data_IF_056608053672
#
_entry.id   IF_056608053672
#
_cell.length_a   1.000
_cell.length_b   1.000
_cell.length_c   1.000
_cell.angle_alpha   90.00
_cell.angle_beta   90.00
_cell.angle_gamma   90.00
#
_symmetry.space_group_name_H-M   'P 1'
#
loop_
_entity.id
_entity.type
_entity.pdbx_description
1 polymer ?
#
# COMPACT_ATOMS: atom_id res chain seq x y z
N UNK A 1 9.59 -25.86 -11.46
CA UNK A 1 10.03 -25.44 -10.01
C UNK A 1 9.29 -26.84 -8.79
N UNK A 2 10.05 -27.74 -8.44
CA UNK A 2 9.14 -28.45 -7.35
C UNK A 2 9.04 -28.12 -6.30
N UNK A 3 8.08 -28.07 -5.58
CA UNK A 3 7.03 -28.00 -4.58
C UNK A 3 8.17 -28.71 -3.46
N UNK A 4 8.59 -27.98 -2.88
CA UNK A 4 9.25 -28.02 -1.45
C UNK A 4 8.51 -28.57 -0.37
N UNK A 5 8.72 -29.75 0.14
CA UNK A 5 8.00 -30.38 1.54
C UNK A 5 8.13 -29.42 2.56
N UNK A 6 6.91 -28.55 2.71
CA UNK A 6 7.54 -27.73 3.68
C UNK A 6 6.49 -25.95 3.49
N UNK A 7 6.66 -26.05 2.04
CA UNK A 7 6.02 -24.57 1.63
C UNK A 7 4.39 -24.04 1.92
N UNK A 8 4.33 -23.16 2.81
CA UNK A 8 2.97 -22.90 3.17
C UNK A 8 2.45 -21.67 3.07
N UNK A 9 1.92 -20.89 2.53
CA UNK A 9 1.28 -19.56 2.42
C UNK A 9 1.04 -18.93 3.48
N UNK A 10 1.59 -17.64 4.20
CA UNK A 10 1.20 -17.14 5.61
C UNK A 10 0.29 -15.61 4.95
N UNK A 11 -0.69 -15.67 6.00
CA UNK A 11 -1.33 -13.81 5.72
C UNK A 11 -0.51 -13.19 6.46
N UNK A 12 0.54 -13.06 6.88
CA UNK A 12 1.53 -12.33 7.22
C UNK A 12 1.69 -11.29 5.82
N UNK A 13 2.02 -10.21 5.99
CA UNK A 13 2.27 -9.08 5.27
C UNK A 13 2.69 -7.80 5.50
N UNK A 14 3.19 -7.07 5.22
CA UNK A 14 4.00 -5.56 5.81
C UNK A 14 3.87 -4.61 5.26
N UNK A 15 4.57 -3.48 5.41
CA UNK A 15 4.99 -2.35 4.97
C UNK A 15 6.04 -1.37 4.89
N UNK A 16 6.70 -1.68 4.53
CA UNK A 16 8.02 -0.66 4.18
C UNK A 16 7.38 0.53 4.80
N UNK A 17 8.83 1.18 5.67
CA UNK A 17 8.55 2.19 6.81
C UNK A 17 9.99 3.43 6.18
N UNK A 18 10.36 4.33 6.74
CA UNK A 18 11.64 5.09 6.89
C UNK A 18 12.51 3.97 7.55
N UNK A 19 13.30 3.57 7.51
CA UNK A 19 14.30 2.76 7.84
C UNK A 19 14.03 1.84 8.49
N UNK A 20 12.87 1.44 8.15
CA UNK A 20 12.41 0.21 8.97
C UNK A 20 10.95 -0.60 9.08
N UNK A 21 10.57 -1.43 8.86
CA UNK A 21 9.21 -2.47 8.48
C UNK A 21 8.29 -2.32 9.79
N UNK A 22 6.90 -2.20 8.95
CA UNK A 22 5.53 -2.59 10.24
C UNK A 22 5.35 -4.40 9.76
N UNK A 23 5.33 -5.14 10.14
CA UNK A 23 4.70 -6.57 9.68
C UNK A 23 3.74 -6.69 10.54
N UNK A 24 2.77 -7.68 9.97
CA UNK A 24 1.09 -7.14 10.04
C UNK A 24 1.02 -9.24 10.49
N UNK A 25 0.92 -9.49 11.42
CA UNK A 25 0.66 -11.29 11.62
C UNK A 25 -1.07 -11.37 12.25
N UNK A 26 -1.40 -12.55 12.16
CA UNK A 26 -2.86 -13.01 12.58
C UNK A 26 -3.38 -12.43 13.94
N UNK A 27 -2.28 -12.16 14.94
CA UNK A 27 -2.47 -11.39 16.16
C UNK A 27 -2.78 -9.86 16.17
N UNK A 28 -0.98 -9.66 16.07
CA UNK A 28 -0.23 -8.41 16.12
C UNK A 28 -0.10 -7.87 14.92
N UNK A 29 0.71 -6.59 15.27
CA UNK A 29 1.38 -5.65 14.44
C UNK A 29 2.40 -5.35 15.04
N UNK A 30 3.89 -5.25 14.29
CA UNK A 30 4.92 -5.23 14.52
C UNK A 30 5.74 -4.38 13.95
N UNK A 31 6.19 -2.77 14.70
CA UNK A 31 7.40 -1.81 13.88
C UNK A 31 8.45 -2.47 14.47
N UNK A 32 9.20 -2.42 13.50
CA UNK A 32 11.02 -2.34 13.96
C UNK A 32 11.73 -1.18 12.61
N UNK A 33 12.07 -0.21 13.40
CA UNK A 33 12.85 1.31 12.91
C UNK A 33 14.63 1.30 13.44
N UNK A 34 15.02 0.68 12.14
CA UNK A 34 16.60 1.32 12.94
C UNK A 34 16.93 2.55 13.30
N UNK A 35 16.84 3.38 14.39
CA UNK A 35 17.33 3.83 14.91
C UNK A 35 19.00 4.66 14.79
N UNK A 36 19.61 5.80 15.03
CA UNK A 36 20.77 5.78 15.37
C UNK A 36 21.43 5.08 16.36
N UNK A 37 20.63 5.08 17.86
CA UNK A 37 20.72 4.62 18.55
C UNK A 37 20.93 3.12 18.54
N UNK A 38 20.08 2.19 17.52
CA UNK A 38 19.95 1.04 17.62
C UNK A 38 18.93 0.82 16.61
N UNK A 39 18.09 -1.04 17.34
CA UNK A 39 16.72 -1.14 16.75
C UNK A 39 15.96 -0.76 17.88
N UNK A 40 14.75 0.10 17.35
CA UNK A 40 13.24 0.37 18.09
C UNK A 40 12.29 -0.60 17.71
N UNK A 41 11.59 -0.97 18.51
CA UNK A 41 10.30 -2.02 18.28
C UNK A 41 8.69 -1.64 19.20
N UNK A 42 8.40 -1.47 18.34
CA UNK A 42 6.66 -1.62 18.96
C UNK A 42 5.72 -2.55 18.28
N UNK A 43 5.18 -3.30 19.37
CA UNK A 43 4.39 -4.44 19.20
C UNK A 43 2.78 -4.08 19.65
N UNK A 44 2.05 -4.05 19.09
CA UNK A 44 0.34 -3.91 19.25
C UNK A 44 -0.49 -5.04 18.79
N UNK A 45 -1.11 -5.76 19.67
CA UNK A 45 -2.06 -6.19 19.51
C UNK A 45 -3.23 -5.75 18.55
N UNK A 46 -3.76 -6.71 17.51
CA UNK A 46 -4.64 -6.43 16.50
C UNK A 46 -5.87 -6.78 16.96
N UNK A 47 -6.72 -5.40 17.29
CA UNK A 47 -8.39 -5.42 17.67
C UNK A 47 -9.31 -5.15 15.97
N UNK A 48 -9.93 -6.55 15.54
CA UNK A 48 -10.82 -6.45 14.47
C UNK A 48 -12.20 -5.69 14.28
N UNK A 49 -12.16 -4.88 13.91
CA UNK A 49 -13.52 -3.96 14.04
C UNK A 49 -14.75 -5.13 13.73
N UNK A 50 -14.41 -6.06 12.81
CA UNK A 50 -15.60 -7.02 12.59
C UNK A 50 -15.82 -7.98 13.67
N UNK A 51 -15.14 -8.27 14.77
CA UNK A 51 -15.78 -8.92 16.35
C UNK A 51 -16.54 -7.89 16.78
N UNK A 52 -16.58 -6.72 16.61
CA UNK A 52 -17.83 -5.64 17.53
C UNK A 52 -18.77 -5.68 16.42
N UNK A 53 -18.51 -5.42 14.98
CA UNK A 53 -19.81 -5.48 14.36
C UNK A 53 -19.61 -5.89 13.23
N UNK A 54 -20.68 -7.08 13.11
CA UNK A 54 -20.05 -8.62 12.69
C UNK A 54 -20.46 -8.24 10.74
N UNK A 55 -21.32 -7.45 10.76
CA UNK A 55 -22.28 -6.76 9.14
C UNK A 55 -20.85 -6.55 8.56
N UNK A 56 -20.13 -6.17 9.33
CA UNK A 56 -18.38 -5.34 8.52
C UNK A 56 -17.50 -6.43 7.76
N UNK A 57 -17.92 -7.70 8.36
CA UNK A 57 -17.54 -8.92 8.28
C UNK A 57 -17.84 -9.84 6.62
N UNK A 58 -18.86 -9.37 6.23
CA UNK A 58 -19.49 -9.44 4.57
C UNK A 58 -18.77 -9.41 3.69
N UNK A 59 -18.43 -9.93 2.44
CA UNK A 59 -17.60 -9.66 1.11
C UNK A 59 -18.00 -8.55 0.59
N UNK A 60 -16.91 -7.74 0.43
CA UNK A 60 -16.98 -6.44 -0.17
C UNK A 60 -16.58 -5.17 1.12
N UNK A 61 -17.78 -5.18 2.02
CA UNK A 61 -17.59 -4.72 3.12
C UNK A 61 -16.47 -4.64 3.58
N UNK A 62 -16.06 -6.03 4.24
CA UNK A 62 -15.03 -6.30 4.72
C UNK A 62 -13.69 -5.61 3.62
N UNK A 63 -13.68 -5.84 2.65
CA UNK A 63 -12.36 -5.69 1.86
C UNK A 63 -12.25 -3.75 2.24
N UNK A 64 -13.41 -3.40 2.21
CA UNK A 64 -13.36 -1.77 2.52
C UNK A 64 -12.92 -1.45 3.83
N UNK A 65 -13.26 -2.00 4.98
CA UNK A 65 -12.98 -1.69 5.93
C UNK A 65 -11.60 -2.16 6.39
N UNK A 66 -11.03 -3.33 5.94
CA UNK A 66 -9.45 -4.08 6.13
C UNK A 66 -8.65 -2.86 5.32
N UNK A 67 -9.26 -2.04 4.34
CA UNK A 67 -8.21 -1.15 3.58
C UNK A 67 -8.23 0.06 4.21
N UNK A 68 -9.46 0.86 4.80
CA UNK A 68 -9.23 2.02 5.78
C UNK A 68 -8.42 2.07 6.83
N UNK A 69 -8.86 0.36 7.72
CA UNK A 69 -7.97 0.07 8.55
C UNK A 69 -6.27 0.01 8.39
N UNK A 70 -5.99 -0.69 7.37
CA UNK A 70 -4.89 -0.70 7.17
C UNK A 70 -3.90 0.75 6.87
N UNK A 71 -4.71 1.50 5.91
CA UNK A 71 -4.08 2.69 5.84
C UNK A 71 -3.79 3.62 6.74
N UNK A 72 -4.90 3.58 7.88
CA UNK A 72 -4.93 4.19 9.15
C UNK A 72 -3.51 3.74 10.16
N UNK A 73 -3.05 2.53 10.24
CA UNK A 73 -2.41 1.52 10.51
C UNK A 73 -0.94 2.33 9.90
N UNK A 74 -1.03 2.34 8.93
CA UNK A 74 0.21 2.28 7.93
C UNK A 74 0.78 3.77 7.91
N UNK A 75 0.17 4.59 7.92
CA UNK A 75 0.31 6.33 8.36
C UNK A 75 0.47 6.75 9.64
N UNK A 76 0.01 5.88 11.12
CA UNK A 76 0.63 5.60 12.07
C UNK A 76 1.91 5.00 12.28
N UNK A 77 2.25 4.23 11.28
CA UNK A 77 3.52 3.43 11.46
C UNK A 77 4.67 4.30 10.49
N UNK A 78 4.26 4.80 9.57
CA UNK A 78 5.29 5.61 9.37
C UNK A 78 5.59 7.32 10.06
N UNK A 79 4.72 7.44 10.25
CA UNK A 79 4.81 8.63 11.37
C UNK A 79 5.80 8.50 12.65
N UNK A 80 5.81 7.35 13.35
CA UNK A 80 6.56 6.61 14.04
C UNK A 80 7.56 6.27 13.96
N UNK A 81 8.14 6.04 12.62
CA UNK A 81 8.99 5.58 11.82
C UNK A 81 9.77 6.93 11.63
N UNK A 82 9.33 8.24 11.21
CA UNK A 82 9.67 9.70 10.82
C UNK A 82 10.69 10.31 12.21
N UNK A 83 9.36 9.73 13.32
CA UNK A 83 10.03 10.94 14.93
C UNK A 83 11.67 10.18 14.70
N UNK A 84 12.11 9.42 14.19
CA UNK A 84 13.63 8.63 15.04
C UNK A 84 14.45 9.32 13.57
N UNK A 85 14.06 9.97 12.70
CA UNK A 85 14.76 10.31 11.62
C UNK A 85 13.95 11.88 11.58
N UNK A 86 14.76 12.90 12.49
CA UNK A 86 14.36 14.09 12.22
C UNK A 86 14.54 14.84 10.59
N UNK A 87 14.31 15.42 10.22
CA UNK A 87 15.08 15.90 8.95
C UNK A 87 16.44 17.15 9.67
N UNK A 88 17.39 16.46 8.15
CA UNK A 88 18.41 17.65 9.28
C UNK A 88 17.87 19.08 9.39
N UNK A 89 18.49 19.01 10.29
CA UNK A 89 18.12 21.13 10.97
C UNK A 89 18.68 22.17 10.45
N UNK A 90 18.89 21.53 8.43
CA UNK A 90 20.18 22.66 8.20
C UNK A 90 19.26 24.13 7.29
N UNK A 91 18.21 23.90 7.26
CA UNK A 91 16.88 24.92 6.96
C UNK A 91 16.83 25.92 8.22
N UNK A 92 17.68 27.00 7.94
CA UNK A 92 16.73 28.32 8.94
C UNK A 92 15.69 28.13 8.52
N UNK A 93 15.09 28.58 9.85
CA UNK A 93 13.07 28.62 9.72
C UNK A 93 13.03 29.89 9.22
N UNK A 94 12.12 29.93 8.15
CA UNK A 94 11.71 31.01 7.49
C UNK A 94 10.94 31.94 7.67
N UNK A 95 11.04 32.89 7.31
CA UNK A 95 9.95 34.21 8.16
C UNK A 95 8.95 33.98 8.57
N UNK A 96 8.25 33.16 7.90
CA UNK A 96 6.37 33.06 8.05
C UNK A 96 6.70 31.21 9.49
N UNK A 97 7.75 30.48 9.12
CA UNK A 97 7.74 29.35 9.93
C UNK A 97 8.09 29.96 10.96
N UNK A 98 8.91 30.97 11.32
CA UNK A 98 9.27 31.30 12.95
C UNK A 98 7.92 32.97 13.37
N UNK A 99 7.00 33.40 12.42
CA UNK A 99 5.78 33.16 12.62
C UNK A 99 4.61 32.75 13.49
N UNK A 100 4.96 31.13 12.75
CA UNK A 100 4.19 30.05 13.10
C UNK A 100 4.53 29.87 14.00
N UNK A 101 5.51 29.28 14.57
CA UNK A 101 6.23 29.15 16.12
C UNK A 101 5.31 30.10 17.16
N UNK A 102 6.06 31.54 16.82
CA UNK A 102 5.71 32.04 18.00
C UNK A 102 3.85 32.71 18.09
N UNK A 103 3.30 31.99 17.26
CA UNK A 103 1.60 32.48 17.70
C UNK A 103 0.88 31.16 17.83
N UNK A 104 1.45 29.68 17.80
CA UNK A 104 0.82 28.56 17.88
C UNK A 104 1.55 28.06 18.55
N UNK A 105 1.24 27.20 19.61
CA UNK A 105 2.08 26.01 20.46
C UNK A 105 2.45 24.98 19.59
N UNK A 106 3.57 24.26 20.00
CA UNK A 106 4.68 23.78 18.69
C UNK A 106 3.55 22.62 18.59
N UNK A 107 2.90 21.78 19.63
CA UNK A 107 1.97 20.36 19.77
C UNK A 107 1.03 20.63 18.86
N UNK A 108 0.38 21.62 18.24
CA UNK A 108 -0.65 22.26 17.93
C UNK A 108 0.09 22.68 16.29
N UNK A 109 0.59 23.43 16.19
CA UNK A 109 1.38 23.55 14.86
C UNK A 109 1.74 21.86 14.36
N UNK A 110 2.83 21.20 14.89
CA UNK A 110 2.80 19.66 14.53
C UNK A 110 1.32 19.73 14.15
N UNK A 111 0.49 19.19 14.72
CA UNK A 111 -0.98 18.87 14.14
C UNK A 111 -1.33 19.16 13.10
N UNK A 112 -1.45 20.90 13.17
CA UNK A 112 -1.97 21.48 11.60
C UNK A 112 -1.41 21.22 10.54
N UNK A 113 0.07 21.12 10.72
CA UNK A 113 1.01 20.61 9.67
C UNK A 113 0.70 19.43 8.77
N UNK A 114 0.26 18.56 9.94
CA UNK A 114 0.08 16.83 9.32
C UNK A 114 -1.11 17.16 8.91
N UNK A 115 -2.42 17.82 9.32
CA UNK A 115 -3.44 17.74 8.72
C UNK A 115 -3.87 18.15 7.64
N UNK A 116 -3.10 19.72 7.42
CA UNK A 116 -3.06 20.11 5.94
C UNK A 116 -2.21 19.47 5.15
N UNK A 117 -1.12 18.59 5.10
CA UNK A 117 -0.44 17.86 4.29
C UNK A 117 -1.35 16.59 4.01
N UNK A 118 -1.96 16.25 4.87
CA UNK A 118 -2.94 15.03 4.44
C UNK A 118 -4.03 15.83 3.56
N UNK A 119 -4.64 16.50 3.80
CA UNK A 119 -5.84 17.37 3.29
C UNK A 119 -4.89 17.88 1.56
N UNK A 120 -4.12 18.19 1.92
CA UNK A 120 -2.73 18.65 0.13
C UNK A 120 -2.76 17.27 -0.57
N UNK A 121 -2.50 16.45 0.71
CA UNK A 121 -2.30 14.83 -0.96
C UNK A 121 -3.66 14.17 -0.98
N UNK A 122 -4.57 14.25 0.05
CA UNK A 122 -5.62 13.95 -0.65
C UNK A 122 -6.52 14.78 -1.75
N UNK A 123 -6.15 16.01 -1.58
CA UNK A 123 -6.31 16.83 -2.90
C UNK A 123 -5.97 16.86 -4.03
N UNK A 124 -4.61 16.40 -4.43
CA UNK A 124 -3.59 16.45 -5.39
C UNK A 124 -3.59 15.11 -5.42
N UNK A 125 -4.30 13.87 -4.98
CA UNK A 125 -4.56 12.37 -5.63
C UNK A 125 -5.46 12.79 -6.04
N UNK A 126 -6.68 13.24 -5.78
CA UNK A 126 -7.67 13.60 -6.42
C UNK A 126 -8.07 13.93 -7.71
N UNK A 127 -7.16 15.27 -7.66
CA UNK A 127 -6.97 16.31 -8.85
C UNK A 127 -6.29 14.83 -9.96
N UNK A 128 -4.64 14.36 -9.62
CA UNK A 128 -4.29 13.64 -10.54
C UNK A 128 -4.86 12.26 -11.16
N UNK A 129 -5.51 11.41 -10.21
CA UNK A 129 -6.42 10.47 -10.52
C UNK A 129 -7.42 10.41 -10.72
N UNK A 130 -8.22 11.48 -10.62
CA UNK A 130 -9.47 11.68 -11.05
C UNK A 130 -10.03 12.63 -11.66
N UNK A 131 -9.67 14.17 -11.66
CA UNK A 131 -10.36 15.12 -12.65
C UNK A 131 -9.15 15.04 -13.99
N UNK A 132 -7.74 14.74 -14.02
CA UNK A 132 -7.02 15.18 -14.76
C UNK A 132 -7.21 13.98 -16.07
N UNK A 133 -7.59 12.43 -15.35
CA UNK A 133 -7.86 11.45 -16.81
C UNK A 133 -9.13 11.71 -17.47
N UNK A 134 -10.26 12.17 -16.73
CA UNK A 134 -11.14 12.76 -16.82
C UNK A 134 -11.78 13.76 -17.82
N UNK A 135 -10.55 14.74 -17.68
CA UNK A 135 -10.80 15.80 -18.37
C UNK A 135 -9.87 15.99 -19.74
N UNK A 136 -8.88 14.99 -19.52
CA UNK A 136 -7.99 14.73 -20.84
C UNK A 136 -9.16 13.72 -21.41
N UNK A 137 -9.53 12.86 -21.13
CA UNK A 137 -10.48 11.78 -21.75
C UNK A 137 -11.74 12.73 -22.40
N UNK A 138 -12.29 13.62 -21.80
CA UNK A 138 -13.20 14.75 -22.68
C UNK A 138 -13.09 15.44 -23.84
N UNK A 139 -10.97 15.61 -24.29
CA UNK A 139 -10.75 15.94 -24.96
C UNK A 139 -11.22 15.32 -26.47
N UNK A 140 -11.23 14.26 -26.45
CA UNK A 140 -11.55 13.09 -27.04
C UNK A 140 -12.88 13.08 -27.72
N UNK A 141 -13.74 13.66 -27.21
CA UNK A 141 -15.29 13.38 -27.77
C UNK A 141 -15.43 12.25 -28.17
N UNK A 142 -15.47 11.41 -27.09
CA UNK A 142 -16.06 10.33 -27.59
C UNK A 142 -17.00 10.01 -27.78
N UNK A 143 -17.61 9.08 -28.62
CA UNK A 143 -19.45 8.88 -28.40
C UNK A 143 -19.79 7.94 -27.87
N UNK A 144 -19.28 7.02 -27.15
CA UNK A 144 -19.81 6.48 -26.03
C UNK A 144 -18.95 6.33 -24.42
N UNK A 145 -19.82 6.46 -24.00
CA UNK A 145 -19.31 5.95 -22.35
C UNK A 145 -18.29 4.89 -22.40
N UNK A 146 -18.18 3.60 -23.28
CA UNK A 146 -17.18 3.03 -22.89
C UNK A 146 -15.68 3.15 -23.22
N UNK A 147 -15.83 3.66 -24.73
CA UNK A 147 -14.37 4.27 -24.76
C UNK A 147 -14.00 5.51 -24.13
N UNK A 148 -14.65 6.53 -23.92
CA UNK A 148 -14.54 7.63 -22.61
C UNK A 148 -14.13 6.56 -21.58
N UNK A 149 -14.19 5.60 -20.78
CA UNK A 149 -13.81 5.18 -19.85
C UNK A 149 -12.54 4.56 -20.14
N UNK A 150 -12.60 3.85 -21.29
CA UNK A 150 -11.24 3.14 -21.60
C UNK A 150 -9.70 4.28 -21.79
N UNK A 151 -10.33 5.41 -22.44
CA UNK A 151 -9.30 6.82 -22.64
C UNK A 151 -8.79 6.96 -21.41
N UNK A 152 -9.96 7.14 -20.78
CA UNK A 152 -9.68 7.78 -18.97
C UNK A 152 -8.92 6.41 -18.54
N UNK A 153 -8.94 5.54 -18.52
CA UNK A 153 -8.33 3.89 -17.85
C UNK A 153 -6.54 4.53 -18.79
N UNK A 154 -6.68 4.46 -19.84
CA UNK A 154 -5.60 4.28 -19.78
C UNK A 154 -4.46 5.54 -19.67
N UNK A 155 -5.44 6.98 -19.64
CA UNK A 155 -4.13 8.11 -19.05
C UNK A 155 -4.35 7.98 -17.48
N UNK A 156 -5.18 7.37 -16.64
CA UNK A 156 -5.02 6.71 -15.24
C UNK A 156 -3.81 5.97 -15.46
N UNK A 157 -3.49 5.10 -16.03
CA UNK A 157 -2.43 3.84 -15.55
C UNK A 157 -1.29 4.69 -16.16
N UNK A 158 -1.21 5.73 -17.38
CA UNK A 158 -0.21 6.28 -17.63
C UNK A 158 0.60 7.65 -16.98
N UNK A 159 -0.27 8.48 -16.03
CA UNK A 159 0.05 9.05 -14.77
C UNK A 159 0.26 8.34 -14.09
N UNK A 160 -0.34 6.99 -13.34
CA UNK A 160 0.26 6.37 -12.68
C UNK A 160 1.68 5.59 -12.46
N UNK A 161 1.98 5.07 -13.87
CA UNK A 161 3.43 4.56 -13.55
C UNK A 161 4.03 5.74 -13.88
N UNK A 162 4.11 6.70 -14.01
CA UNK A 162 4.97 8.25 -14.49
C UNK A 162 5.23 8.31 -13.12
N UNK A 163 3.86 8.36 -12.13
CA UNK A 163 4.17 8.67 -11.06
C UNK A 163 5.21 8.10 -10.11
N UNK A 164 4.84 6.89 -10.03
CA UNK A 164 5.85 5.49 -9.91
C UNK A 164 6.95 5.74 -9.89
N UNK A 165 7.61 6.10 -11.50
CA UNK A 165 8.80 5.96 -11.82
C UNK A 165 9.55 7.26 -11.28
N UNK A 166 8.66 8.67 -11.06
CA UNK A 166 9.11 10.03 -10.70
C UNK A 166 9.79 9.89 -9.21
N UNK A 167 8.60 8.94 -8.26
CA UNK A 167 9.27 8.66 -6.68
C UNK A 167 10.30 8.04 -6.97
N UNK A 168 10.53 6.44 -7.49
CA UNK A 168 11.12 5.56 -7.62
C UNK A 168 12.87 6.03 -7.80
N UNK A 169 13.08 7.40 -8.34
CA UNK A 169 14.00 7.85 -8.59
C UNK A 169 14.84 8.74 -7.19
N UNK A 170 13.64 9.13 -6.62
CA UNK A 170 14.06 9.90 -5.04
C UNK A 170 15.12 8.76 -3.71
N UNK A 171 15.69 9.33 -3.40
CA UNK A 171 17.01 8.40 -2.74
C UNK A 171 16.27 8.06 -1.25
N UNK A 172 15.53 8.78 -0.76
CA UNK A 172 14.74 8.31 0.54
C UNK A 172 13.52 7.33 0.17
N UNK A 173 12.64 7.12 -1.25
CA UNK A 173 11.95 6.86 -1.64
C UNK A 173 12.67 4.97 -2.23
N UNK A 174 13.68 5.71 -3.07
CA UNK A 174 14.67 4.13 -3.30
C UNK A 174 14.95 3.64 -2.00
N UNK A 175 15.00 4.01 -0.64
CA UNK A 175 16.01 3.57 0.65
C UNK A 175 14.61 2.68 0.98
N UNK A 176 13.16 2.86 0.96
CA UNK A 176 12.20 2.26 1.36
C UNK A 176 11.64 1.16 0.45
N UNK A 177 11.83 1.54 -0.77
CA UNK A 177 11.76 0.23 -1.52
C UNK A 177 12.57 -0.73 -1.60
N UNK A 178 14.08 -0.52 -1.00
CA UNK A 178 14.99 -1.47 -0.17
C UNK A 178 14.03 -2.36 0.79
N UNK A 179 13.61 -1.30 1.65
CA UNK A 179 13.09 -2.45 3.00
C UNK A 179 11.68 -3.45 2.75
N UNK A 180 10.93 -2.60 1.11
CA UNK A 180 10.04 -3.16 0.91
C UNK A 180 10.48 -4.34 0.45
N UNK A 181 11.94 -4.70 -0.72
CA UNK A 181 12.19 -5.74 -0.85
C UNK A 181 13.07 -7.19 -0.01
N UNK A 182 13.26 -6.19 1.58
CA UNK A 182 13.70 -6.72 2.43
C UNK A 182 12.21 -7.80 3.45
N UNK A 183 11.44 -6.59 3.04
CA UNK A 183 9.70 -7.65 3.29
C UNK A 183 9.92 -9.02 3.10
N UNK A 184 9.54 -8.30 1.52
CA UNK A 184 9.28 -9.33 0.72
C UNK A 184 9.62 -10.75 0.61
N UNK A 185 11.30 -10.73 0.59
CA UNK A 185 12.04 -11.72 0.67
C UNK A 185 12.07 -12.87 2.02
N UNK A 186 12.19 -11.97 3.35
CA UNK A 186 11.78 -12.76 4.68
C UNK A 186 10.42 -13.15 4.40
N UNK A 187 9.23 -12.64 4.24
CA UNK A 187 8.20 -13.96 3.49
C UNK A 187 8.21 -14.79 3.20
N UNK A 188 8.84 -14.80 1.83
CA UNK A 188 9.33 -15.73 0.92
C UNK A 188 10.31 -17.08 1.92
N UNK A 189 11.26 -16.68 2.31
CA UNK A 189 12.08 -17.55 3.41
C UNK A 189 11.25 -18.23 4.34
N UNK A 190 10.35 -17.60 5.64
CA UNK A 190 9.18 -17.85 6.22
C UNK A 190 8.26 -18.91 5.26
N UNK A 191 7.56 -18.96 4.54
CA UNK A 191 6.69 -19.61 3.57
C UNK A 191 7.83 -21.10 3.02
N UNK A 192 9.03 -20.93 2.76
CA UNK A 192 9.63 -21.74 2.10
C UNK A 192 9.82 -22.82 4.21
N UNK A 193 10.09 -22.62 4.76
CA UNK A 193 9.94 -23.51 6.13
C UNK A 193 11.45 -22.96 6.49
N UNK A 194 12.39 -22.03 5.67
CA UNK A 194 13.83 -21.80 6.10
C UNK A 194 13.93 -21.09 7.62
N UNK A 195 14.72 -21.16 8.21
CA UNK A 195 15.29 -20.62 9.06
C UNK A 195 15.49 -18.96 8.93
N UNK A 196 14.98 -17.98 9.94
CA UNK A 196 15.21 -16.73 9.47
C UNK A 196 16.51 -15.88 9.44
N UNK A 197 17.31 -16.30 9.06
CA UNK A 197 18.64 -15.68 8.94
C UNK A 197 19.16 -15.06 7.42
N UNK A 198 19.72 -13.77 7.66
CA UNK A 198 20.48 -12.79 6.16
C UNK A 198 20.71 -13.71 5.46
N UNK A 199 21.33 -14.95 5.41
CA UNK A 199 21.87 -15.82 4.17
C UNK A 199 20.69 -16.56 3.86
N UNK A 200 19.49 -17.48 4.44
CA UNK A 200 18.71 -17.38 4.07
C UNK A 200 17.81 -16.85 3.27
N UNK A 201 17.79 -15.44 3.97
CA UNK A 201 17.14 -14.32 3.47
C UNK A 201 16.99 -13.87 2.21
N UNK A 202 18.53 -13.19 2.03
CA UNK A 202 18.86 -12.77 0.86
C UNK A 202 19.01 -13.43 -0.23
N UNK A 203 18.71 -14.72 -0.97
CA UNK A 203 19.06 -15.51 -2.11
C UNK A 203 17.30 -15.42 -2.61
N UNK A 204 16.15 -15.24 -1.57
CA UNK A 204 14.64 -15.27 -1.76
C UNK A 204 14.31 -13.84 -2.76
N UNK A 205 13.09 -14.48 -3.69
CA UNK A 205 13.16 -13.41 -4.55
C UNK A 205 12.38 -12.10 -3.89
N UNK A 206 12.44 -10.61 -4.74
CA UNK A 206 12.06 -9.57 -4.13
C UNK A 206 10.69 -9.13 -4.62
N UNK A 207 10.07 -9.81 -5.39
CA UNK A 207 8.40 -9.73 -6.07
C UNK A 207 7.84 -10.69 -5.58
N UNK A 208 6.74 -9.94 -4.96
CA UNK A 208 5.61 -11.20 -4.15
C UNK A 208 4.24 -10.98 -4.52
N UNK A 209 3.32 -12.06 -4.79
CA UNK A 209 1.89 -12.15 -5.50
C UNK A 209 1.18 -11.31 -4.81
N UNK A 210 1.27 -11.30 -3.16
CA UNK A 210 0.12 -10.39 -2.41
C UNK A 210 0.71 -9.58 -2.13
N UNK A 211 1.93 -8.63 -2.60
CA UNK A 211 2.15 -7.22 -2.49
C UNK A 211 1.39 -6.10 -2.70
N UNK A 212 0.62 -4.97 -1.66
CA UNK A 212 -0.34 -4.27 -1.79
C UNK A 212 0.09 -3.28 -2.50
N UNK A 213 1.08 -2.93 -3.25
CA UNK A 213 1.07 -2.11 -4.40
C UNK A 213 0.65 -3.06 -5.85
N UNK A 214 0.59 -4.15 -5.90
CA UNK A 214 0.00 -4.61 -6.95
C UNK A 214 -1.92 -4.53 -6.81
N UNK A 215 -2.05 -4.47 -5.66
CA UNK A 215 -3.92 -4.01 -5.46
C UNK A 215 -3.84 -2.49 -5.93
N UNK A 216 -3.00 -1.51 -5.78
CA UNK A 216 -3.58 -0.20 -6.46
C UNK A 216 -3.47 -0.69 -8.06
N UNK A 217 -2.66 -1.74 -8.80
CA UNK A 217 -3.37 -1.72 -9.95
C UNK A 217 -4.35 -1.90 -10.76
N UNK A 218 -4.50 -3.48 -9.68
CA UNK A 218 -6.04 -4.06 -9.52
C UNK A 218 -7.20 -2.70 -9.16
N UNK A 219 -7.03 -2.24 -8.37
CA UNK A 219 -8.20 -1.59 -8.26
C UNK A 219 -8.07 -0.10 -9.34
N UNK A 220 -7.20 0.29 -10.05
CA UNK A 220 -7.58 1.08 -11.23
C UNK A 220 -8.65 0.13 -12.28
N UNK A 221 -8.00 -1.25 -12.73
CA UNK A 221 -8.17 -1.95 -13.66
C UNK A 221 -9.96 -2.46 -12.93
N UNK A 222 -10.50 -2.55 -12.25
CA UNK A 222 -11.44 -2.70 -11.55
C UNK A 222 -12.50 -1.82 -11.70
N UNK A 223 -12.11 -0.04 -11.33
CA UNK A 223 -12.31 0.78 -10.81
C UNK A 223 -13.13 1.13 -12.82
N UNK A 224 -12.02 0.70 -13.98
CA UNK A 224 -12.51 1.18 -14.98
C UNK A 224 -13.42 -0.04 -15.55
N UNK A 225 -13.44 -1.41 -15.28
CA UNK A 225 -14.35 -2.55 -15.46
C UNK A 225 -16.24 -1.97 -14.75
N UNK A 226 -15.55 -1.47 -13.79
CA UNK A 226 -17.04 -1.00 -13.05
C UNK A 226 -17.53 0.01 -13.37
N UNK A 227 -17.21 1.41 -13.60
CA UNK A 227 -17.27 2.68 -14.66
C UNK A 227 -17.67 2.30 -15.79
N UNK A 228 -17.61 1.54 -16.47
CA UNK A 228 -17.64 0.81 -18.01
C UNK A 228 -19.21 0.16 -17.63
N UNK A 229 -19.22 -0.54 -16.96
CA UNK A 229 -20.72 -1.24 -16.85
C UNK A 229 -21.98 -0.25 -16.15
N UNK A 230 -21.65 0.64 -15.41
CA UNK A 230 -22.58 1.62 -14.54
C UNK A 230 -22.48 3.52 -15.16
N UNK A 231 -21.69 3.73 -16.33
CA UNK A 231 -21.77 5.05 -16.86
C UNK A 231 -22.09 4.66 -18.20
N UNK A 232 -23.23 3.87 -18.85
CA UNK A 232 -24.10 3.96 -19.88
C UNK A 232 -25.27 3.91 -19.44
N UNK A 233 -25.52 4.17 -18.15
CA UNK A 233 -26.90 4.16 -17.36
C UNK A 233 -27.33 5.36 -16.64
N UNK A 234 -25.84 6.45 -16.66
CA UNK A 234 -26.18 7.84 -16.63
C UNK A 234 -25.72 8.96 -17.21
N UNK A 235 -26.00 10.47 -16.74
CA UNK A 235 -25.48 11.32 -17.51
C UNK A 235 -23.98 11.43 -17.16
N UNK A 236 -23.00 10.77 -17.99
CA UNK A 236 -21.63 10.66 -17.52
C UNK A 236 -20.91 11.55 -18.77
N UNK A 237 -21.51 12.77 -19.42
CA UNK A 237 -21.38 13.83 -20.31
C UNK A 237 -21.04 14.56 -18.65
N UNK A 238 -22.05 15.22 -18.16
CA UNK A 238 -22.06 15.88 -16.99
C UNK A 238 -20.50 15.64 -15.84
N UNK A 239 -19.66 16.14 -16.16
CA UNK A 239 -18.33 16.14 -15.08
C UNK A 239 -18.62 15.88 -13.29
N UNK A 240 -19.95 16.81 -13.06
CA UNK A 240 -20.22 16.90 -11.27
C UNK A 240 -20.66 15.09 -11.12
N UNK A 241 -22.06 14.81 -12.05
CA UNK A 241 -22.17 13.18 -11.99
C UNK A 241 -21.42 12.55 -11.99
N UNK A 242 -20.42 12.36 -13.04
CA UNK A 242 -19.43 11.44 -13.34
C UNK A 242 -18.47 11.53 -11.70
N UNK A 243 -17.69 12.82 -11.35
CA UNK A 243 -17.13 12.71 -10.11
C UNK A 243 -17.96 11.97 -8.82
N UNK A 244 -18.85 12.53 -8.52
CA UNK A 244 -20.03 11.83 -7.74
C UNK A 244 -19.87 10.31 -7.71
N UNK A 245 -20.47 9.95 -8.80
CA UNK A 245 -20.59 8.38 -9.12
C UNK A 245 -18.81 7.40 -8.75
N UNK A 246 -18.10 8.19 -9.52
CA UNK A 246 -16.98 7.92 -8.98
C UNK A 246 -16.74 7.22 -8.03
N UNK A 247 -16.52 8.54 -6.85
CA UNK A 247 -16.55 8.57 -5.06
C UNK A 247 -17.59 7.19 -4.64
N UNK A 248 -18.55 7.16 -5.42
CA UNK A 248 -19.67 6.77 -4.54
C UNK A 248 -19.33 5.09 -5.12
N UNK A 249 -18.56 4.91 -6.14
CA UNK A 249 -17.99 3.38 -6.52
C UNK A 249 -16.80 2.98 -6.24
N UNK A 250 -16.02 3.85 -5.10
CA UNK A 250 -14.86 3.67 -4.65
C UNK A 250 -15.22 2.12 -3.77
N UNK A 251 -16.16 2.60 -2.51
CA UNK A 251 -16.66 1.40 -1.78
C UNK A 251 -16.28 0.36 -2.44
N UNK A 252 -17.57 0.17 -2.95
CA UNK A 252 -17.58 -1.45 -3.84
C UNK A 252 -16.34 -1.47 -4.60
N UNK A 253 -15.31 -0.58 -5.23
CA UNK A 253 -14.32 -0.77 -6.34
C UNK A 253 -13.04 -1.87 -5.50
N UNK A 254 -12.84 -0.87 -3.81
CA UNK A 254 -12.09 -1.00 -3.05
C UNK A 254 -12.51 -2.83 -2.64
N UNK A 255 -13.69 -3.07 -2.27
CA UNK A 255 -14.40 -3.91 -1.81
C UNK A 255 -13.92 -5.45 -2.91
N UNK A 256 -14.74 -4.92 -4.11
CA UNK A 256 -13.95 -6.03 -5.29
C UNK A 256 -12.69 -6.57 -5.16
N UNK A 257 -12.25 -5.45 -5.33
CA UNK A 257 -10.43 -5.89 -5.96
C UNK A 257 -9.92 -6.60 -4.15
N UNK A 258 -9.99 -6.36 -3.17
CA UNK A 258 -10.04 -7.02 -2.03
C UNK A 258 -10.35 -8.73 -2.13
N UNK A 259 -11.50 -8.88 -2.33
CA UNK A 259 -11.52 -9.76 -2.71
C UNK A 259 -11.31 -10.73 -3.85
N UNK A 260 -10.55 -10.17 -5.02
CA UNK A 260 -9.89 -10.62 -5.70
C UNK A 260 -8.56 -10.87 -5.78
N UNK A 261 -7.90 -10.01 -5.19
CA UNK A 261 -6.91 -9.73 -4.52
C UNK A 261 -6.54 -11.15 -3.20
N UNK A 262 -7.60 -11.64 -2.23
CA UNK A 262 -7.71 -12.68 -1.87
C UNK A 262 -7.56 -14.01 -2.27
N UNK A 263 -8.44 -13.99 -3.53
CA UNK A 263 -9.07 -15.22 -4.28
C UNK A 263 -7.26 -15.56 -5.02
N UNK A 264 -7.11 -14.44 -5.43
CA UNK A 264 -5.34 -14.96 -5.77
C UNK A 264 -4.14 -14.94 -5.30
N UNK A 265 -4.61 -15.01 -4.18
CA UNK A 265 -3.26 -15.05 -2.90
C UNK A 265 -3.66 -16.30 -2.41
N UNK A 266 -4.95 -16.92 -2.50
CA UNK A 266 -5.14 -18.11 -1.84
C UNK A 266 -4.78 -19.42 -2.73
N UNK A 267 -4.81 -18.85 -4.29
CA UNK A 267 -4.72 -20.14 -5.10
C UNK A 267 -3.39 -19.67 -6.20
N UNK A 268 -2.58 -20.85 -6.41
CA UNK A 268 -1.48 -20.67 -7.36
C UNK A 268 -1.47 -22.10 -8.64
N UNK A 269 -2.51 -21.29 -9.12
CA UNK A 269 -2.43 -21.60 -11.36
C UNK A 269 -1.98 -20.95 -11.90
N UNK A 270 -2.62 -21.46 -13.03
CA UNK A 270 -1.97 -20.60 -14.42
C UNK A 270 -2.96 -19.10 -14.44
N UNK A 271 -4.26 -19.28 -14.15
CA UNK A 271 -4.79 -18.05 -14.44
C UNK A 271 -4.43 -16.85 -13.27
N UNK A 272 -4.46 -17.44 -11.96
CA UNK A 272 -3.87 -16.51 -10.98
C UNK A 272 -2.59 -15.56 -11.18
N UNK A 273 -1.29 -16.40 -11.81
CA UNK A 273 -0.34 -15.82 -12.38
C UNK A 273 -0.40 -15.12 -13.32
N UNK A 274 -1.32 -15.42 -14.14
CA UNK A 274 -1.44 -14.77 -15.18
C UNK A 274 -2.05 -13.01 -14.85
N UNK A 275 -3.43 -13.46 -13.80
CA UNK A 275 -3.72 -11.78 -13.03
C UNK A 275 -3.08 -11.56 -12.56
N UNK A 276 -2.13 -11.75 -11.91
CA UNK A 276 -1.05 -11.39 -10.98
C UNK A 276 0.38 -10.53 -11.96
N UNK A 277 0.63 -11.17 -12.77
CA UNK A 277 1.16 -10.17 -13.63
C UNK A 277 2.01 -9.17 -13.99
N UNK A 278 0.48 -8.42 -14.01
CA UNK A 278 0.80 -6.85 -14.17
C UNK A 278 1.09 -5.92 -12.94
N UNK A 279 0.97 -6.76 -11.81
CA UNK A 279 1.01 -6.36 -10.43
C UNK A 279 2.56 -6.58 -9.67
N UNK A 280 2.55 -7.90 -10.54
CA UNK A 280 4.25 -8.20 -10.03
C UNK A 280 5.22 -7.67 -11.34
N UNK A 281 4.88 -6.92 -12.33
CA UNK A 281 5.87 -6.21 -13.25
C UNK A 281 5.87 -4.57 -12.28
N UNK A 282 4.94 -4.69 -12.02
CA UNK A 282 5.12 -3.49 -11.83
C UNK A 282 6.03 -2.73 -10.22
N UNK A 283 6.46 -3.85 -9.33
CA UNK A 283 6.92 -4.13 -8.45
C UNK A 283 8.70 -3.90 -8.69
N UNK A 284 8.99 -3.82 -10.07
CA UNK A 284 10.40 -3.13 -10.81
C UNK A 284 10.57 -2.23 -10.37
N UNK A 285 9.41 -1.66 -10.13
CA UNK A 285 9.14 0.09 -9.75
C UNK A 285 9.42 0.80 -8.24
N UNK A 286 9.11 -0.48 -7.53
CA UNK A 286 8.43 -0.34 -6.23
C UNK A 286 9.17 -1.14 -5.26
N UNK A 287 9.62 -2.26 -5.59
CA UNK A 287 10.73 -2.85 -4.81
C UNK A 287 12.12 -3.15 -5.20
N UNK A 288 13.31 -3.23 -4.19
CA UNK A 288 14.90 -3.01 -4.55
C UNK A 288 15.56 -4.15 -3.89
N UNK A 289 16.85 -4.43 -4.11
CA UNK A 289 17.52 -5.25 -3.51
C UNK A 289 17.86 -4.31 -2.04
N UNK A 290 17.63 -5.24 -0.96
CA UNK A 290 17.87 -4.82 0.27
C UNK A 290 19.64 -4.98 0.84
N UNK A 291 19.80 -4.11 1.50
CA UNK A 291 21.13 -4.72 2.24
C UNK A 291 21.07 -5.56 3.65
N UNK A 292 21.79 -5.76 4.10
CA UNK A 292 22.25 -7.10 4.96
C UNK A 292 21.65 -6.34 6.65
N UNK A 293 21.66 -5.43 6.22
CA UNK A 293 21.14 -4.44 8.24
C UNK A 293 19.69 -3.93 7.39
N UNK A 294 19.02 -4.68 6.33
CA UNK A 294 17.59 -3.79 6.13
C UNK A 294 17.03 -5.61 6.71
N UNK A 295 17.44 -6.53 5.67
CA UNK A 295 17.51 -7.79 6.24
C UNK A 295 17.15 -7.98 7.59
N UNK A 296 17.97 -7.72 8.04
CA UNK A 296 17.85 -8.07 10.06
C UNK A 296 16.88 -7.37 10.67
N UNK A 297 16.21 -5.94 10.01
CA UNK A 297 15.06 -5.54 10.93
C UNK A 297 13.60 -6.13 10.25
N UNK A 298 13.40 -7.02 8.98
CA UNK A 298 12.64 -7.46 8.49
C UNK A 298 12.45 -8.81 9.31
N UNK A 299 13.71 -9.41 9.16
CA UNK A 299 13.90 -10.53 10.43
C UNK A 299 13.24 -10.47 11.36
N UNK A 300 13.78 -9.69 12.02
CA UNK A 300 13.74 -9.21 13.39
C UNK A 300 11.57 -8.55 13.71
N UNK A 301 11.15 -7.55 12.39
CA UNK A 301 9.75 -7.90 12.53
C UNK A 301 8.33 -8.42 12.46
N UNK A 302 9.42 -9.87 11.54
CA UNK A 302 8.51 -11.23 11.20
C UNK A 302 8.73 -11.90 12.19
N UNK A 303 9.90 -12.29 13.40
CA UNK A 303 9.56 -12.77 14.13
C UNK A 303 8.64 -12.21 15.45
N UNK A 304 8.74 -11.17 15.76
CA UNK A 304 7.80 -10.01 16.44
C UNK A 304 6.16 -10.73 16.28
N UNK A 305 5.46 -11.26 14.84
CA UNK A 305 4.34 -11.49 14.88
C UNK A 305 4.18 -13.32 14.08
N UNK A 306 5.36 -13.72 14.18
CA UNK A 306 4.62 -15.25 13.44
C UNK A 306 3.88 -15.18 15.04
N UNK A 307 2.66 -16.36 14.85
CA UNK A 307 2.17 -17.17 16.22
C UNK A 307 2.65 -18.01 16.62
N UNK A 308 2.32 -18.11 17.33
CA UNK A 308 2.61 -19.28 18.86
C UNK A 308 2.08 -20.94 18.35
N UNK A 309 0.82 -20.71 17.99
CA UNK A 309 0.17 -21.48 17.17
C UNK A 309 0.14 -21.52 16.12
N UNK A 310 1.21 -23.32 15.50
CA UNK A 310 1.22 -22.96 14.01
C UNK A 310 -0.37 -23.10 13.06
N UNK A 311 0.29 -22.72 12.09
CA UNK A 311 -1.12 -22.42 10.87
C UNK A 311 -2.18 -21.84 11.28
N UNK A 312 -1.90 -20.90 12.36
CA UNK A 312 -2.92 -19.67 12.22
C UNK A 312 -2.80 -18.72 11.53
N UNK A 313 -1.62 -18.55 11.05
CA UNK A 313 -1.02 -17.22 9.79
C UNK A 313 -1.67 -18.35 8.93
N UNK A 314 -1.71 -19.27 8.48
CA UNK A 314 -2.07 -19.77 6.58
C UNK A 314 -3.39 -19.46 6.34
N UNK A 315 -2.82 -19.01 4.93
CA UNK A 315 -4.44 -19.15 3.78
C UNK A 315 -5.50 -20.44 4.35
#
# INVERSE_FOLDING_TARGET
>A
MEKKQGAFRTTIGGQALIEGILMRGPEKDAIVVRSPEGLVTKVTERKFIRSKYPILGVPILRGAVTFISSMITGVKALMFSADYFPDEEDAQPGKFDQWLEKHIPAEKLQSLVVAFSVILSLGLTLVLFMLLPTFVAGLFHAKSAAVHNIIEGVVKVAIFLGYLILCSKQKDVHRVFCYHGAEHKTIFCYEAGLPLTVENVRPQPKHHPRCGTSFLFVVIMVSILVSSLVFPYINWQNIWVRIGVKLLLLIPVVGVTYEFNRFVGAHDNAVTRILSAPGMWMQNFTTNEPDDSMIEVAIEAMKLVIPAEKGKDQW
#
